data_IF_100322733442
#
_entry.id   IF_100322733442
#
_cell.length_a   1.000
_cell.length_b   1.000
_cell.length_c   1.000
_cell.angle_alpha   90.00
_cell.angle_beta   90.00
_cell.angle_gamma   90.00
#
_symmetry.space_group_name_H-M   'P 1'
#
loop_
_entity.id
_entity.type
_entity.pdbx_description
1 polymer ?
#
# COMPACT_ATOMS: atom_id res chain seq x y z
N UNK A 1 -10.82 -18.30 26.85
CA UNK A 1 -11.35 -17.16 27.16
C UNK A 1 -11.79 -17.03 25.69
N UNK A 2 -13.11 -17.13 26.30
CA UNK A 2 -13.68 -16.01 24.57
C UNK A 2 -13.77 -14.79 24.21
N UNK A 3 -12.37 -14.55 23.37
CA UNK A 3 -12.28 -12.93 23.47
C UNK A 3 -13.84 -12.55 23.01
N UNK A 4 -14.33 -11.66 23.58
CA UNK A 4 -15.67 -10.63 23.01
C UNK A 4 -15.67 -9.99 21.92
N UNK A 5 -16.24 -10.34 20.79
CA UNK A 5 -16.47 -9.65 19.68
C UNK A 5 -16.20 -7.49 20.01
N UNK A 6 -15.06 -7.42 19.95
CA UNK A 6 -14.86 -6.42 20.05
C UNK A 6 -16.27 -5.43 18.95
N UNK A 7 -17.17 -4.11 19.81
CA UNK A 7 -18.07 -3.67 18.85
C UNK A 7 -17.36 -2.57 18.37
N UNK A 8 -18.51 -2.50 16.96
CA UNK A 8 -18.01 -1.41 15.90
C UNK A 8 -18.75 0.13 16.97
N UNK A 9 -17.44 0.63 16.53
CA UNK A 9 -17.41 2.11 17.48
C UNK A 9 -17.28 3.23 16.48
N UNK A 10 -18.10 4.12 17.03
CA UNK A 10 -17.20 5.43 16.10
C UNK A 10 -16.25 6.18 15.47
N UNK A 11 -15.29 5.19 16.27
CA UNK A 11 -14.02 5.36 15.96
C UNK A 11 -13.51 4.25 14.63
N UNK A 12 -14.12 3.80 14.60
CA UNK A 12 -13.99 2.64 13.45
C UNK A 12 -14.19 3.31 12.04
N UNK A 13 -15.77 3.93 12.38
CA UNK A 13 -15.95 5.00 10.62
C UNK A 13 -15.56 5.92 10.90
N UNK A 14 -15.02 6.58 11.79
CA UNK A 14 -13.71 8.34 11.65
C UNK A 14 -12.63 7.56 11.35
N UNK A 15 -12.18 6.38 11.61
CA UNK A 15 -10.94 5.97 11.16
C UNK A 15 -10.62 5.68 9.62
N UNK A 16 -12.07 4.67 9.45
CA UNK A 16 -11.94 4.89 7.96
C UNK A 16 -12.18 5.41 7.08
N UNK A 17 -12.85 6.52 7.39
CA UNK A 17 -13.62 8.26 6.53
C UNK A 17 -12.59 8.53 6.14
N UNK A 18 -11.76 8.84 7.24
CA UNK A 18 -10.07 9.28 7.34
C UNK A 18 -9.16 8.63 6.23
N UNK A 19 -8.96 7.46 6.82
CA UNK A 19 -8.24 6.38 5.76
C UNK A 19 -8.32 6.50 4.48
N UNK A 20 -10.05 6.83 3.95
CA UNK A 20 -10.37 7.07 2.81
C UNK A 20 -10.27 7.67 2.28
N UNK A 21 -10.15 9.02 2.77
CA UNK A 21 -10.21 10.81 1.87
C UNK A 21 -8.42 10.79 1.79
N UNK A 22 -7.58 10.30 2.86
CA UNK A 22 -6.31 10.17 2.61
C UNK A 22 -5.50 9.30 1.39
N UNK A 23 -6.11 8.09 1.45
CA UNK A 23 -6.07 7.31 0.32
C UNK A 23 -6.37 8.05 -0.85
N UNK A 24 -7.44 8.33 -1.34
CA UNK A 24 -7.90 9.28 -2.30
C UNK A 24 -6.68 10.10 -2.69
N UNK A 25 -6.43 11.14 -1.85
CA UNK A 25 -5.92 12.28 -2.04
C UNK A 25 -4.44 11.77 -2.76
N UNK A 26 -3.77 10.89 -1.76
CA UNK A 26 -2.46 10.11 -2.74
C UNK A 26 -2.65 9.60 -3.54
N UNK A 27 -3.90 8.78 -3.84
CA UNK A 27 -3.99 8.15 -4.98
C UNK A 27 -4.17 8.83 -6.21
N UNK A 28 -5.18 10.70 -5.94
CA UNK A 28 -4.97 11.82 -7.22
C UNK A 28 -3.51 12.17 -7.58
N UNK A 29 -3.16 12.23 -6.34
CA UNK A 29 -1.08 12.52 -6.41
C UNK A 29 -0.50 11.72 -7.46
N UNK A 30 -0.51 10.76 -6.54
CA UNK A 30 0.16 9.12 -7.38
C UNK A 30 0.24 9.33 -8.68
N UNK A 31 -1.51 9.61 -9.36
CA UNK A 31 -1.35 9.28 -10.51
C UNK A 31 -1.18 10.60 -11.63
N UNK A 32 -1.46 11.79 -10.91
CA UNK A 32 -0.80 12.75 -11.67
C UNK A 32 0.63 12.82 -11.62
N UNK A 33 1.63 12.36 -10.67
CA UNK A 33 2.71 12.41 -10.74
C UNK A 33 3.47 11.21 -11.25
N UNK A 34 3.20 10.59 -11.02
CA UNK A 34 3.89 9.06 -11.42
C UNK A 34 3.33 8.48 -12.45
N UNK A 35 2.35 9.18 -14.26
CA UNK A 35 1.62 8.35 -14.77
C UNK A 35 2.41 7.37 -15.50
N UNK A 36 1.55 6.52 -15.62
CA UNK A 36 1.88 4.81 -16.46
C UNK A 36 1.26 5.21 -17.76
N UNK A 37 2.66 5.85 -19.02
CA UNK A 37 2.21 5.77 -20.22
C UNK A 37 1.06 5.44 -20.59
N UNK A 38 0.30 6.30 -21.62
CA UNK A 38 -0.84 5.36 -22.27
C UNK A 38 -1.93 4.48 -21.18
N UNK A 39 -2.05 5.29 -19.92
CA UNK A 39 -3.36 4.01 -19.17
C UNK A 39 -3.58 5.87 -18.05
N UNK A 40 -4.14 6.60 -18.72
CA UNK A 40 -4.95 7.65 -17.79
C UNK A 40 -5.26 7.00 -16.42
N UNK A 41 -5.33 7.65 -15.13
CA UNK A 41 -5.12 7.52 -13.55
C UNK A 41 -4.92 6.09 -13.43
N UNK A 42 -3.44 5.56 -14.07
CA UNK A 42 -2.67 4.75 -13.47
C UNK A 42 -1.59 5.07 -12.70
N UNK A 43 -1.01 4.98 -11.83
CA UNK A 43 -0.09 5.31 -11.05
C UNK A 43 1.44 4.10 -11.38
N UNK A 44 2.36 4.35 -11.52
CA UNK A 44 3.50 3.67 -11.49
C UNK A 44 4.37 3.35 -10.06
N UNK A 45 3.53 4.40 -8.81
CA UNK A 45 3.89 4.78 -7.91
C UNK A 45 2.55 5.16 -6.68
N UNK A 46 1.95 3.73 -6.32
CA UNK A 46 0.79 4.34 -5.70
C UNK A 46 1.05 4.61 -4.36
N UNK A 47 1.43 5.64 -3.71
CA UNK A 47 1.17 5.82 -2.61
C UNK A 47 0.40 5.89 -1.14
N UNK A 48 -0.90 5.49 -2.01
CA UNK A 48 -2.23 5.50 -1.18
C UNK A 48 -2.16 3.96 -0.65
N UNK A 49 -1.65 2.90 -1.22
CA UNK A 49 -1.65 1.84 -0.49
C UNK A 49 -0.90 1.38 0.57
N UNK A 50 0.08 2.27 0.96
CA UNK A 50 0.65 2.49 2.21
C UNK A 50 -0.42 3.01 3.56
N UNK A 51 -1.37 3.15 3.20
CA UNK A 51 -2.18 3.62 3.64
C UNK A 51 -3.58 2.85 4.14
N UNK A 52 -4.06 1.88 3.13
CA UNK A 52 -5.09 1.31 3.13
C UNK A 52 -4.81 -0.37 3.55
N UNK A 53 -3.55 -0.50 2.82
CA UNK A 53 -3.03 -1.78 3.31
C UNK A 53 -2.69 -1.85 4.73
N UNK A 54 -1.80 -1.23 5.81
CA UNK A 54 -1.76 -1.35 7.02
C UNK A 54 -3.09 -1.02 7.29
N UNK A 55 -3.68 -0.48 7.16
CA UNK A 55 -4.83 -0.22 7.65
C UNK A 55 -6.26 -2.01 7.76
N UNK A 56 -5.89 -2.83 6.74
CA UNK A 56 -6.69 -3.60 6.23
C UNK A 56 -5.65 -4.52 7.62
N UNK A 57 -4.20 -4.69 7.42
CA UNK A 57 -3.90 -5.66 8.70
C UNK A 57 -4.41 -5.26 10.34
N UNK A 58 -4.87 -3.84 10.93
CA UNK A 58 -5.23 -3.33 12.07
C UNK A 58 -6.40 -3.37 11.66
N UNK A 59 -7.51 -3.45 11.26
CA UNK A 59 -8.95 -2.81 11.10
C UNK A 59 -9.87 -3.99 10.27
N UNK A 60 -8.95 -5.07 9.83
CA UNK A 60 -9.37 -5.95 8.71
C UNK A 60 -10.31 -5.19 7.65
N UNK A 61 -11.47 -5.59 7.03
CA UNK A 61 -12.28 -5.22 6.12
C UNK A 61 -12.65 -3.93 6.41
N UNK A 62 -12.41 -3.01 7.27
CA UNK A 62 -12.59 -1.90 7.10
C UNK A 62 -11.14 -0.87 6.33
N UNK A 63 -10.06 -1.74 6.22
CA UNK A 63 -9.03 -1.17 5.23
C UNK A 63 -9.46 -1.57 3.99
N UNK A 64 -9.70 -2.60 3.66
CA UNK A 64 -9.99 -3.11 2.47
C UNK A 64 -11.14 -1.92 1.23
N UNK A 65 -12.22 -2.11 2.50
CA UNK A 65 -12.96 -0.88 1.84
C UNK A 65 -12.96 0.37 1.93
N UNK A 66 -11.36 1.07 2.77
CA UNK A 66 -11.04 1.97 2.19
C UNK A 66 -10.30 2.37 0.98
N UNK A 67 -9.59 0.91 0.97
CA UNK A 67 -8.91 0.54 -0.19
C UNK A 67 -9.93 0.89 -1.69
N UNK A 68 -10.76 0.41 -1.43
CA UNK A 68 -12.14 0.48 -3.03
C UNK A 68 -12.73 1.55 -3.05
N UNK A 69 -13.02 2.26 -2.26
CA UNK A 69 -13.73 3.77 -1.87
C UNK A 69 -13.36 4.48 -2.14
N UNK A 70 -11.65 4.87 -1.92
CA UNK A 70 -10.45 5.87 -2.43
C UNK A 70 -10.77 5.34 -4.01
N UNK A 71 -10.34 4.21 -4.67
CA UNK A 71 -10.05 3.89 -5.63
C UNK A 71 -11.12 4.06 -6.87
N UNK A 72 -12.37 3.97 -6.20
CA UNK A 72 -13.93 4.23 -6.96
C UNK A 72 -14.16 6.09 -6.92
N UNK A 73 -13.81 6.74 -6.33
CA UNK A 73 -14.01 8.80 -6.65
C UNK A 73 -12.37 8.50 -7.31
N UNK A 74 -11.15 7.94 -7.44
CA UNK A 74 -10.17 8.21 -8.28
C UNK A 74 -10.48 7.92 -9.58
N UNK A 75 -10.88 6.55 -9.62
CA UNK A 75 -11.50 6.26 -11.31
C UNK A 75 -12.23 7.24 -11.44
N UNK A 76 -13.49 7.97 -10.75
CA UNK A 76 -14.43 8.96 -11.51
C UNK A 76 -13.26 9.90 -12.07
N UNK A 77 -12.39 10.61 -10.40
CA UNK A 77 -11.68 11.64 -10.89
C UNK A 77 -10.48 11.44 -10.16
N UNK A 78 -9.18 12.19 -10.70
CA UNK A 78 -9.24 12.31 -12.07
C UNK A 78 -9.14 11.77 -13.73
N UNK A 79 -9.78 10.22 -13.06
CA UNK A 79 -9.27 9.24 -14.01
C UNK A 79 -10.39 9.12 -15.29
N UNK A 80 -11.30 10.13 -15.04
CA UNK A 80 -12.82 10.54 -15.79
C UNK A 80 -13.36 9.06 -16.31
N UNK A 81 -13.11 8.05 -15.64
CA UNK A 81 -14.28 6.07 -15.52
C UNK A 81 -15.35 6.72 -15.31
N UNK A 82 -17.06 6.28 -16.05
CA UNK A 82 -17.92 6.30 -15.54
C UNK A 82 -18.00 5.47 -14.32
N UNK A 83 -19.15 5.69 -13.59
CA UNK A 83 -19.06 4.84 -12.32
C UNK A 83 -19.18 3.52 -12.18
N UNK A 84 -19.55 3.06 -13.53
CA UNK A 84 -19.83 1.33 -13.83
C UNK A 84 -18.39 1.02 -13.30
N UNK A 85 -17.00 1.45 -14.63
CA UNK A 85 -15.95 1.34 -14.69
C UNK A 85 -15.17 1.51 -13.43
N UNK A 86 -15.46 2.30 -12.73
CA UNK A 86 -14.71 2.69 -11.54
C UNK A 86 -14.99 1.44 -10.09
N UNK A 87 -16.50 1.25 -10.53
CA UNK A 87 -16.94 0.40 -9.41
C UNK A 87 -16.22 -1.08 -9.67
N UNK A 88 -15.55 -1.50 -10.95
CA UNK A 88 -15.01 -2.38 -11.30
C UNK A 88 -13.60 -2.74 -11.15
N UNK A 89 -13.45 -1.34 -11.24
CA UNK A 89 -11.54 -1.58 -11.01
C UNK A 89 -11.27 -1.14 -9.83
N UNK A 90 -12.00 -0.40 -8.67
CA UNK A 90 -11.71 -0.21 -7.76
C UNK A 90 -11.33 -1.66 -6.78
N UNK A 91 -11.78 -2.78 -7.07
CA UNK A 91 -11.42 -3.77 -6.81
C UNK A 91 -10.29 -4.27 -6.38
N UNK A 92 -9.41 -3.75 -7.36
CA UNK A 92 -7.91 -3.62 -7.16
C UNK A 92 -7.44 -3.32 -5.78
N UNK A 93 -7.34 -2.23 -5.41
CA UNK A 93 -7.26 -1.76 -3.94
C UNK A 93 -7.73 -2.33 -3.17
N UNK A 94 -9.19 -3.37 -3.24
CA UNK A 94 -9.59 -4.07 -2.19
C UNK A 94 -9.08 -5.41 -2.38
N UNK A 95 -8.80 -5.92 -3.08
CA UNK A 95 -8.13 -7.24 -3.51
C UNK A 95 -6.58 -6.65 -2.52
N UNK A 96 -5.84 -5.56 -3.16
CA UNK A 96 -4.20 -5.47 -2.39
C UNK A 96 -4.76 -5.42 -0.94
N UNK A 97 -5.66 -4.77 -0.26
CA UNK A 97 -5.53 -4.54 1.20
C UNK A 97 -6.42 -5.91 1.40
N UNK A 98 -7.04 -6.82 1.65
CA UNK A 98 -7.94 -8.06 1.45
C UNK A 98 -6.52 -8.96 1.48
N UNK A 99 -5.74 -9.12 0.68
CA UNK A 99 -4.66 -10.16 0.94
C UNK A 99 -4.27 -10.32 2.01
N UNK A 100 -3.18 -9.17 2.64
CA UNK A 100 -2.72 -9.66 4.19
C UNK A 100 -4.04 -9.36 4.97
N UNK A 101 -5.32 -9.28 5.23
CA UNK A 101 -6.37 -9.85 6.43
C UNK A 101 -6.68 -10.80 6.00
N UNK A 102 -6.76 -11.28 4.51
CA UNK A 102 -7.03 -13.07 4.61
C UNK A 102 -5.43 -13.32 5.14
N UNK A 103 -4.72 -13.66 4.99
CA UNK A 103 -3.52 -14.60 5.74
C UNK A 103 -3.24 -14.47 7.16
N UNK A 104 -3.15 -12.99 7.23
CA UNK A 104 -3.48 -12.36 9.08
C UNK A 104 -4.15 -13.07 10.23
N UNK A 105 -5.90 -12.89 9.35
CA UNK A 105 -6.48 -13.86 9.72
C UNK A 105 -6.97 -15.05 9.68
N UNK A 106 -7.00 -15.52 8.46
CA UNK A 106 -6.79 -17.81 8.42
C UNK A 106 -5.86 -17.96 9.38
N UNK A 107 -4.74 -17.57 9.32
CA UNK A 107 -3.50 -18.27 9.60
C UNK A 107 -3.34 -17.72 11.17
N UNK A 108 -4.12 -16.82 11.73
CA UNK A 108 -4.29 -16.73 13.24
C UNK A 108 -3.11 -15.74 13.94
N UNK A 109 -2.47 -14.74 12.36
CA UNK A 109 -1.01 -14.47 13.26
C UNK A 109 -1.66 -12.86 14.37
N UNK A 110 -0.91 -12.97 14.73
CA UNK A 110 -0.83 -11.82 15.63
C UNK A 110 -0.08 -10.30 14.83
N UNK A 111 -0.37 -9.63 14.63
CA UNK A 111 0.60 -8.51 14.10
C UNK A 111 1.58 -8.09 15.22
N UNK A 112 2.65 -8.09 14.95
CA UNK A 112 4.08 -7.68 15.73
C UNK A 112 5.06 -7.83 15.25
N UNK A 113 4.93 -5.94 15.03
CA UNK A 113 6.57 -5.78 14.27
C UNK A 113 7.41 -5.19 15.04
N UNK A 114 7.22 -5.31 16.71
CA UNK A 114 8.42 -4.94 17.30
C UNK A 114 10.09 -6.08 17.51
N UNK A 115 10.76 -5.64 17.90
CA UNK A 115 12.27 -6.24 17.61
C UNK A 115 12.75 -7.16 19.16
N UNK A 116 12.72 -7.86 19.58
CA UNK A 116 12.95 -8.13 20.69
C UNK A 116 14.23 -7.50 21.87
N UNK A 117 15.45 -7.87 20.30
CA UNK A 117 16.78 -6.96 20.94
C UNK A 117 16.86 -5.94 20.80
N UNK A 118 17.21 -4.82 21.43
CA UNK A 118 17.61 -3.40 21.20
C UNK A 118 18.82 -2.90 20.30
N UNK A 119 19.58 -3.93 20.19
CA UNK A 119 20.36 -2.83 18.78
C UNK A 119 19.62 -3.84 17.62
N UNK A 120 18.95 -4.45 17.55
CA UNK A 120 18.44 -4.98 16.23
C UNK A 120 17.21 -4.06 15.86
N UNK A 121 16.20 -3.60 17.26
CA UNK A 121 15.45 -2.75 17.16
C UNK A 121 15.45 -1.76 16.09
N UNK A 122 16.80 -0.90 16.69
CA UNK A 122 17.60 0.76 15.99
C UNK A 122 17.92 0.11 15.22
N UNK A 123 18.38 -0.48 14.29
CA UNK A 123 19.07 -1.29 12.73
C UNK A 123 17.87 -1.43 12.22
N UNK A 124 16.88 -1.79 12.41
CA UNK A 124 15.47 -2.09 12.16
C UNK A 124 14.84 -0.12 11.68
N UNK A 125 14.75 -0.03 12.47
CA UNK A 125 13.96 1.14 12.72
C UNK A 125 15.36 2.19 11.71
N UNK A 126 15.99 2.35 12.25
CA UNK A 126 17.05 3.01 10.74
C UNK A 126 16.80 3.27 9.49
N UNK A 127 16.97 1.19 9.25
CA UNK A 127 16.84 0.95 7.98
C UNK A 127 15.49 1.28 7.09
N UNK A 128 14.47 0.92 7.93
CA UNK A 128 12.96 0.84 7.24
C UNK A 128 12.55 2.56 7.36
N UNK A 129 12.87 3.33 8.38
CA UNK A 129 12.83 4.87 8.25
C UNK A 129 13.41 5.80 7.39
N UNK A 130 14.88 5.36 7.33
CA UNK A 130 15.82 5.77 6.42
C UNK A 130 15.31 5.47 4.76
N UNK A 131 15.07 4.23 4.22
CA UNK A 131 14.48 3.63 3.52
C UNK A 131 13.18 4.97 3.07
N UNK A 132 11.96 4.66 4.23
CA UNK A 132 10.85 5.68 3.67
C UNK A 132 11.78 6.79 3.75
N UNK A 133 12.25 7.65 4.68
CA UNK A 133 12.29 8.89 3.94
C UNK A 133 13.25 9.40 3.11
N UNK A 134 14.18 8.02 2.38
CA UNK A 134 15.11 8.48 0.87
C UNK A 134 13.66 8.22 0.10
N UNK A 135 12.99 7.69 0.13
CA UNK A 135 11.86 7.49 -1.03
C UNK A 135 10.94 8.93 -0.74
N UNK A 136 10.31 9.36 0.24
CA UNK A 136 9.85 10.24 0.35
C UNK A 136 10.26 11.72 -0.39
N UNK A 137 11.84 11.88 0.01
CA UNK A 137 12.67 12.80 -0.32
C UNK A 137 12.73 12.66 -1.99
N UNK A 138 12.61 11.48 -2.34
CA UNK A 138 12.77 11.49 -3.93
C UNK A 138 11.97 11.60 -4.33
N UNK A 139 11.17 11.35 -4.00
CA UNK A 139 9.66 11.86 -4.62
C UNK A 139 9.39 13.15 -4.30
N UNK A 140 9.46 13.85 -3.42
CA UNK A 140 9.58 15.04 -3.23
C UNK A 140 10.65 16.33 -4.38
N UNK A 141 11.85 15.40 -4.54
CA UNK A 141 12.88 16.31 -5.32
C UNK A 141 12.12 16.03 -6.79
N UNK A 142 11.50 14.86 -7.16
CA UNK A 142 11.31 14.74 -8.58
C UNK A 142 9.78 15.73 -8.88
N UNK A 143 9.02 15.74 -7.64
CA UNK A 143 7.59 16.71 -7.41
C UNK A 143 8.50 18.26 -8.06
N UNK A 144 9.12 18.46 -7.20
CA UNK A 144 9.47 20.25 -6.81
C UNK A 144 10.51 20.68 -7.91
N UNK A 145 11.31 19.62 -8.50
CA UNK A 145 12.34 20.08 -9.44
C UNK A 145 12.69 18.85 -10.76
N UNK A 146 12.34 17.70 -10.87
CA UNK A 146 12.76 16.49 -11.83
C UNK A 146 11.68 16.73 -12.76
N UNK A 147 10.45 16.94 -12.88
CA UNK A 147 9.34 17.35 -13.74
C UNK A 147 9.52 18.58 -14.15
N UNK A 148 9.99 19.61 -14.24
CA UNK A 148 10.56 20.60 -14.40
C UNK A 148 11.91 20.89 -15.49
N UNK A 149 12.93 20.60 -14.63
CA UNK A 149 14.32 20.98 -14.99
C UNK A 149 15.00 19.82 -15.52
N UNK A 150 14.41 18.42 -14.81
CA UNK A 150 15.12 16.95 -15.52
C UNK A 150 16.49 16.63 -14.86
N UNK A 151 17.65 16.49 -15.40
CA UNK A 151 18.64 16.41 -14.42
C UNK A 151 19.30 17.82 -14.21
N UNK A 152 20.27 17.12 -12.60
CA UNK A 152 20.82 15.89 -11.98
C UNK A 152 19.16 15.02 -11.25
N UNK A 153 18.04 16.09 -11.03
CA UNK A 153 16.97 15.72 -9.83
C UNK A 153 16.09 14.65 -10.69
N UNK A 154 15.85 13.86 -11.54
CA UNK A 154 15.43 12.92 -12.17
C UNK A 154 16.62 11.57 -11.52
N UNK A 155 17.87 11.83 -11.81
CA UNK A 155 18.80 10.77 -11.38
C UNK A 155 18.69 10.42 -9.88
N UNK A 156 18.52 11.57 -9.29
CA UNK A 156 18.49 11.39 -7.40
C UNK A 156 17.30 10.79 -6.90
N UNK A 157 16.10 11.34 -7.95
CA UNK A 157 14.84 10.51 -7.57
C UNK A 157 15.15 9.04 -7.36
N UNK A 158 15.60 8.58 -8.90
CA UNK A 158 15.37 6.93 -9.55
C UNK A 158 16.61 6.31 -8.29
N UNK A 159 17.78 7.32 -7.98
CA UNK A 159 18.96 6.33 -6.60
C UNK A 159 18.31 6.69 -5.37
N UNK A 160 17.44 7.30 -5.11
CA UNK A 160 16.71 7.29 -3.71
C UNK A 160 15.98 6.22 -3.82
N UNK A 161 14.84 6.12 -4.64
CA UNK A 161 13.61 5.13 -4.89
C UNK A 161 14.10 3.55 -4.83
N UNK A 162 15.37 3.26 -5.42
CA UNK A 162 16.32 2.31 -5.58
C UNK A 162 17.31 2.10 -3.91
N UNK A 163 18.02 2.82 -3.61
CA UNK A 163 18.53 2.87 -2.23
C UNK A 163 17.53 2.46 -1.55
N UNK A 164 16.50 3.60 -1.45
CA UNK A 164 15.40 3.37 -0.17
C UNK A 164 14.90 2.28 0.14
N UNK A 165 14.04 1.79 -1.50
CA UNK A 165 13.61 0.29 -1.46
C UNK A 165 14.42 -0.77 -0.80
N UNK A 166 15.81 -1.11 -1.44
CA UNK A 166 16.79 -1.72 -0.94
C UNK A 166 16.88 -2.04 0.47
N UNK A 167 17.08 -0.30 1.16
CA UNK A 167 17.00 -0.66 2.82
C UNK A 167 15.94 -1.04 3.58
N UNK A 168 14.94 -0.94 3.23
CA UNK A 168 13.50 -0.96 3.57
C UNK A 168 13.56 -2.36 3.32
N UNK A 169 13.85 -3.40 2.29
CA UNK A 169 13.90 -4.99 1.88
C UNK A 169 14.72 -5.75 3.07
N UNK A 170 15.79 -5.39 2.96
CA UNK A 170 16.84 -5.52 3.98
C UNK A 170 16.92 -5.51 5.68
N UNK A 171 15.60 -4.75 5.81
CA UNK A 171 14.90 -4.18 7.03
C UNK A 171 13.96 -5.34 7.39
N UNK A 172 13.26 -5.32 6.40
CA UNK A 172 12.37 -6.52 6.37
C UNK A 172 12.85 -7.95 6.76
N UNK A 173 13.93 -8.20 5.93
CA UNK A 173 14.56 -9.16 5.59
C UNK A 173 15.05 -9.52 7.34
N UNK A 174 15.56 -8.71 7.61
CA UNK A 174 16.51 -8.68 9.03
C UNK A 174 15.40 -8.75 10.24
N UNK A 175 14.53 -8.48 10.06
CA UNK A 175 13.25 -8.53 11.14
C UNK A 175 12.63 -9.82 10.84
N UNK A 176 12.85 -10.92 9.63
CA UNK A 176 12.47 -11.86 9.75
C UNK A 176 13.10 -12.97 10.95
N UNK A 177 14.63 -12.35 10.69
CA UNK A 177 15.34 -13.22 12.00
C UNK A 177 15.32 -12.33 13.53
N UNK A 178 15.30 -11.23 13.17
CA UNK A 178 15.51 -10.79 14.66
C UNK A 178 13.90 -10.30 15.79
N UNK A 179 13.02 -10.68 14.56
CA UNK A 179 11.31 -10.64 14.99
C UNK A 179 10.86 -11.40 15.64
N UNK A 180 9.50 -11.53 15.32
CA UNK A 180 8.48 -12.54 15.09
C UNK A 180 8.16 -12.75 13.63
N UNK A 181 9.29 -14.27 13.11
CA UNK A 181 9.65 -14.57 11.56
C UNK A 181 7.61 -14.91 11.24
N UNK A 182 6.56 -15.37 12.12
CA UNK A 182 5.72 -15.12 11.33
C UNK A 182 4.86 -14.03 10.97
N UNK A 183 4.66 -12.93 11.65
CA UNK A 183 4.14 -11.94 11.51
C UNK A 183 5.12 -11.23 9.77
N UNK A 184 6.12 -11.21 10.21
CA UNK A 184 7.27 -10.58 8.89
C UNK A 184 7.17 -11.18 7.99
N UNK A 185 6.89 -12.71 7.47
CA UNK A 185 6.75 -14.05 6.69
C UNK A 185 5.00 -13.72 5.84
N UNK A 186 4.50 -13.81 6.87
CA UNK A 186 3.16 -13.02 6.65
C UNK A 186 3.15 -11.94 5.78
N UNK A 187 3.52 -10.84 6.36
CA UNK A 187 3.63 -9.60 5.75
C UNK A 187 4.31 -9.80 4.71
N UNK A 188 5.60 -10.02 4.48
CA UNK A 188 6.33 -9.91 3.13
C UNK A 188 5.59 -10.90 1.69
N UNK A 189 4.92 -11.61 2.28
CA UNK A 189 4.02 -12.43 1.22
C UNK A 189 2.61 -11.40 1.02
N UNK A 190 2.23 -11.82 2.02
CA UNK A 190 0.77 -11.29 1.60
C UNK A 190 0.50 -9.65 1.67
N UNK A 191 0.98 -9.22 2.12
CA UNK A 191 0.98 -7.37 2.27
C UNK A 191 1.85 -6.84 1.81
N UNK A 192 3.55 -7.47 0.77
CA UNK A 192 3.92 -7.14 -0.47
C UNK A 192 3.98 -7.66 -1.85
N UNK A 193 4.38 -8.53 -1.80
CA UNK A 193 4.15 -9.40 -2.48
C UNK A 193 2.85 -9.46 -3.17
N UNK A 194 1.67 -10.41 -2.48
CA UNK A 194 0.61 -10.77 -2.95
C UNK A 194 -0.76 -9.72 -3.21
N UNK A 195 -0.62 -8.94 -2.42
CA UNK A 195 -1.22 -7.65 -2.66
C UNK A 195 -0.71 -6.99 -3.75
N UNK A 196 0.52 -6.82 -4.24
CA UNK A 196 0.85 -6.10 -5.18
C UNK A 196 0.36 -7.13 -6.80
N UNK A 197 0.66 -8.42 -6.73
CA UNK A 197 0.23 -9.07 -7.71
C UNK A 197 -1.09 -9.35 -7.91
N UNK A 198 -1.83 -9.48 -6.79
CA UNK A 198 -3.34 -9.20 -7.17
C UNK A 198 -4.21 -8.37 -7.82
N UNK A 199 -4.10 -7.09 -6.87
CA UNK A 199 -4.25 -5.34 -7.40
C UNK A 199 -3.67 -5.65 -9.23
N UNK A 200 -2.59 -6.07 -8.74
CA UNK A 200 -2.31 -5.49 -10.19
C UNK A 200 -2.75 -6.33 -11.68
N UNK A 201 -2.92 -7.38 -11.13
CA UNK A 201 -3.62 -8.39 -12.23
C UNK A 201 -4.98 -7.67 -12.41
N UNK A 202 -5.56 -7.34 -11.10
CA UNK A 202 -7.38 -7.29 -11.32
C UNK A 202 -6.81 -5.79 -12.41
N UNK A 203 -6.44 -4.76 -11.95
CA UNK A 203 -6.07 -3.60 -12.49
C UNK A 203 -5.58 -3.43 -13.75
N UNK A 204 -4.76 -4.02 -14.15
CA UNK A 204 -4.13 -4.08 -15.58
C UNK A 204 -5.31 -5.26 -16.20
N UNK A 205 -5.46 -6.14 -15.90
CA UNK A 205 -6.60 -6.93 -16.56
C UNK A 205 -7.84 -6.17 -16.77
N UNK A 206 -8.48 -5.88 -16.35
CA UNK A 206 -9.42 -5.02 -16.33
C UNK A 206 -9.56 -4.55 -17.29
N UNK A 207 -8.24 -3.25 -17.41
CA UNK A 207 -8.26 -1.95 -18.35
C UNK A 207 -7.65 -2.26 -19.83
N UNK A 208 -7.16 -3.68 -20.06
CA UNK A 208 -6.54 -3.84 -21.16
C UNK A 208 -7.21 -5.09 -21.36
N UNK A 209 -6.75 -6.57 -20.93
CA UNK A 209 -7.61 -8.09 -21.23
C UNK A 209 -8.89 -7.89 -21.03
N UNK A 210 -9.71 -7.79 -20.39
CA UNK A 210 -10.57 -7.74 -20.54
C UNK A 210 -11.92 -6.98 -20.80
N UNK A 211 -10.74 -6.06 -21.47
CA UNK A 211 -11.61 -4.63 -21.53
C UNK A 211 -12.95 -4.21 -21.27
N UNK A 212 -12.77 -4.39 -19.86
CA UNK A 212 -14.04 -3.20 -19.27
C UNK A 212 -13.71 -2.17 -19.28
N UNK A 213 -14.69 -1.38 -19.78
CA UNK A 213 -14.55 0.09 -20.27
C UNK A 213 -13.44 1.03 -18.85
N UNK A 214 -12.83 1.82 -19.37
CA UNK A 214 -12.65 2.83 -20.36
C UNK A 214 -11.53 1.19 -20.85
N UNK A 215 -11.57 0.91 -22.12
CA UNK A 215 -10.67 -0.28 -23.05
C UNK A 215 -9.48 0.58 -23.34
N UNK A 216 -8.10 -0.13 -22.60
CA UNK A 216 -6.76 0.01 -23.42
C UNK A 216 -6.46 -1.15 -23.99
N UNK A 217 -5.56 -0.81 -25.07
CA UNK A 217 -5.00 -1.67 -25.69
C UNK A 217 -4.38 -2.75 -25.18
N UNK A 218 -4.85 -4.09 -25.26
CA UNK A 218 -4.16 -5.41 -24.94
C UNK A 218 -2.50 -5.54 -24.59
N UNK A 219 -1.99 -4.68 -25.67
CA UNK A 219 -0.26 -4.81 -25.86
C UNK A 219 -0.14 -3.80 -24.23
N UNK A 220 -1.07 -2.66 -23.95
CA UNK A 220 -0.46 -2.41 -22.64
C UNK A 220 -0.59 -2.57 -21.38
N UNK A 221 -1.25 -4.24 -21.86
CA UNK A 221 -1.19 -5.13 -20.19
C UNK A 221 0.35 -5.10 -19.20
N UNK A 222 1.11 -5.13 -20.46
CA UNK A 222 2.55 -6.02 -19.63
C UNK A 222 3.25 -4.36 -18.91
N UNK A 223 2.61 -3.15 -19.74
CA UNK A 223 3.14 -1.81 -19.39
C UNK A 223 2.83 -1.57 -17.97
N UNK A 224 1.19 -1.83 -17.64
CA UNK A 224 0.06 -1.87 -17.08
C UNK A 224 0.64 -1.97 -15.51
N UNK A 225 0.80 -3.27 -15.52
CA UNK A 225 0.95 -4.41 -14.93
C UNK A 225 2.14 -4.58 -14.23
N UNK A 226 3.59 -4.06 -14.93
CA UNK A 226 4.67 -4.09 -14.34
C UNK A 226 5.09 -2.61 -13.56
N UNK A 227 4.83 -1.63 -14.07
CA UNK A 227 4.54 -0.66 -13.47
C UNK A 227 3.66 -0.28 -12.00
N UNK A 228 2.70 -1.23 -11.87
CA UNK A 228 1.61 -0.93 -10.98
C UNK A 228 2.19 -2.09 -10.07
N UNK A 229 2.57 -2.90 -10.20
CA UNK A 229 3.21 -3.82 -9.04
C UNK A 229 4.44 -4.01 -8.72
N UNK A 230 5.48 -3.55 -9.26
CA UNK A 230 6.66 -2.99 -8.53
C UNK A 230 6.52 -1.42 -7.78
N UNK A 231 5.44 -0.59 -8.16
CA UNK A 231 5.04 0.04 -7.44
C UNK A 231 4.21 0.20 -6.23
N UNK A 232 3.41 -0.19 -6.05
CA UNK A 232 2.78 -1.20 -4.66
C UNK A 232 3.89 -1.96 -4.12
N UNK A 233 4.62 -2.61 -3.98
CA UNK A 233 5.84 -3.05 -3.87
C UNK A 233 7.17 -2.55 -3.03
N UNK A 234 6.99 -1.24 -3.88
CA UNK A 234 8.25 -0.18 -3.60
C UNK A 234 7.31 1.03 -2.19
N UNK A 235 5.82 1.35 -2.34
CA UNK A 235 6.01 1.63 -1.28
C UNK A 235 5.23 0.62 -0.38
N UNK A 236 4.83 -0.24 -0.19
CA UNK A 236 4.06 -1.28 0.83
C UNK A 236 6.00 -1.81 1.73
N UNK A 237 6.80 -2.04 0.35
CA UNK A 237 7.92 -2.78 1.55
C UNK A 237 8.52 -1.22 2.22
N UNK A 238 8.65 0.32 1.54
CA UNK A 238 8.87 1.22 2.46
C UNK A 238 7.54 1.68 3.39
N UNK A 239 6.84 2.77 3.32
CA UNK A 239 5.95 3.34 3.80
C UNK A 239 5.32 2.73 4.36
N UNK A 240 4.82 1.73 3.77
CA UNK A 240 3.58 1.18 4.63
C UNK A 240 3.87 0.06 5.42
N UNK A 241 5.15 -0.45 5.47
CA UNK A 241 6.26 -1.03 6.69
C UNK A 241 6.84 -0.14 7.74
N UNK A 242 6.95 1.19 7.45
CA UNK A 242 7.11 2.18 8.29
C UNK A 242 6.25 1.78 9.27
N UNK A 243 4.72 2.41 8.89
CA UNK A 243 3.99 2.39 9.56
C UNK A 243 3.04 1.71 10.03
N UNK A 244 3.14 0.09 9.71
CA UNK A 244 3.27 -0.80 10.64
C UNK A 244 3.99 -1.20 11.37
N UNK A 245 5.55 -1.38 11.17
CA UNK A 245 6.43 -0.77 12.71
C UNK A 245 6.39 -0.22 13.73
N UNK A 246 5.94 1.52 13.40
CA UNK A 246 6.06 2.52 14.45
C UNK A 246 4.64 2.52 14.92
N UNK A 247 3.43 2.02 13.85
CA UNK A 247 1.85 2.48 14.60
C UNK A 247 1.04 1.12 15.29
N UNK A 248 1.75 0.32 14.80
CA UNK A 248 0.90 -1.30 14.79
C UNK A 248 1.07 -1.31 16.57
N UNK A 249 1.98 -0.69 17.73
CA UNK A 249 2.13 -0.68 18.98
C UNK A 249 0.75 0.08 19.48
N UNK A 250 1.11 1.28 18.80
CA UNK A 250 -0.31 2.04 19.06
C UNK A 250 -1.63 2.14 18.93
N UNK A 251 -1.65 1.35 17.99
CA UNK A 251 -2.94 0.78 17.21
C UNK A 251 -3.56 0.20 17.91
N UNK A 252 -2.99 -1.19 18.33
CA UNK A 252 -2.92 -2.45 19.35
C UNK A 252 -3.40 -2.05 20.48
N UNK A 253 -3.09 -0.38 21.33
CA UNK A 253 -3.72 -0.01 22.50
C UNK A 253 -4.91 0.63 22.31
N UNK A 254 -5.68 1.34 21.16
CA UNK A 254 -6.79 1.96 20.78
C UNK A 254 -8.06 0.55 20.63
N UNK A 255 -9.00 1.49 20.79
CA UNK A 255 -10.62 0.56 20.45
C UNK A 255 -10.41 0.26 18.99
N UNK A 256 -9.79 1.01 18.00
CA UNK A 256 -9.95 0.45 16.72
C UNK A 256 -9.74 -0.69 16.02
N UNK A 257 -8.57 -1.28 17.13
CA UNK A 257 -7.81 -2.74 16.45
C UNK A 257 -9.01 -3.61 16.54
N UNK A 258 -9.13 -4.06 14.92
CA UNK A 258 -10.15 -5.50 14.69
C UNK A 258 -9.18 -6.65 14.81
N UNK A 259 -9.82 -7.44 15.51
CA UNK A 259 -9.12 -9.17 15.76
C UNK A 259 -9.98 -9.80 14.48
N UNK A 260 -10.88 -9.52 14.21
CA UNK A 260 -11.85 -10.59 13.55
C UNK A 260 -11.54 -9.68 12.03
N UNK A 261 -12.83 -10.01 11.36
CA UNK A 261 -13.33 -9.17 10.36
C UNK A 261 -13.58 -8.05 10.15
N UNK A 262 -14.72 -7.56 10.94
CA UNK A 262 -15.04 -6.33 10.96
C UNK A 262 -15.11 -5.36 12.84
N UNK A 263 -14.79 -6.35 13.99
CA UNK A 263 -15.02 -6.33 14.58
C UNK A 263 -14.37 -7.14 16.03
#
# INVERSE_FOLDING_TARGET
MSAGKTKITWMHIVSFSLATAISYVLGVVSSIIFPVLGAPGVSALYVAAAIYVPLGIWMGMWGALAGYISCFFLGIWPSGYTPIQSFIWAWADFLEALMPVLFFRLLKVNPDFTLKKPKYAKAMALLIVSGSLLLILGIGVQVAFGQYYGEPFTTFYVYSVYIGTLLAVIGIITSMFAGDPKTWVTYAISGVILASLVSGIWGAGTLTLWNLPPPLPAGLFYIVFTGWVIGDMIVLSTIGTALLVTLTPLIKRTGIYVKGWWS
#
